data_IF_103366354416
#
_entry.id   IF_103366354416
#
_cell.length_a   1.000
_cell.length_b   1.000
_cell.length_c   1.000
_cell.angle_alpha   90.00
_cell.angle_beta   90.00
_cell.angle_gamma   90.00
#
_symmetry.space_group_name_H-M   'P 1'
#
loop_
_entity.id
_entity.type
_entity.pdbx_description
1 polymer ?
#
# COMPACT_ATOMS: atom_id res chain seq x y z
N UNK A 1 40.77 20.77 -12.59
CA UNK A 1 40.56 19.60 -12.29
C UNK A 1 39.17 19.98 -11.55
N UNK A 2 38.02 19.24 -12.04
CA UNK A 2 36.83 19.25 -11.80
C UNK A 2 36.44 18.19 -10.34
N UNK A 3 36.49 18.35 -9.37
CA UNK A 3 36.12 17.22 -8.40
C UNK A 3 35.05 16.66 -8.25
N UNK A 4 34.86 15.54 -9.24
CA UNK A 4 33.83 14.84 -8.93
C UNK A 4 33.22 14.54 -7.60
N UNK A 5 32.15 15.04 -7.54
CA UNK A 5 31.78 14.98 -5.89
C UNK A 5 31.59 13.25 -6.08
N UNK A 6 32.24 12.34 -5.21
CA UNK A 6 32.13 11.25 -4.80
C UNK A 6 31.10 11.12 -3.86
N UNK A 7 29.86 10.65 -4.49
CA UNK A 7 28.62 10.28 -3.86
C UNK A 7 29.02 9.04 -2.88
N UNK A 8 29.31 9.56 -1.63
CA UNK A 8 28.73 8.92 -0.35
C UNK A 8 27.71 7.22 -0.91
N UNK A 9 28.24 6.24 -0.44
CA UNK A 9 27.36 5.02 -0.14
C UNK A 9 26.29 5.51 0.53
N UNK A 10 24.85 5.16 -0.10
CA UNK A 10 23.99 5.10 1.14
C UNK A 10 23.69 4.48 2.17
N UNK A 11 22.89 5.17 3.25
CA UNK A 11 23.06 4.52 4.40
C UNK A 11 22.50 3.21 4.55
N UNK A 12 23.31 1.82 5.10
CA UNK A 12 22.83 0.77 4.99
C UNK A 12 21.03 0.68 5.02
N UNK A 13 20.94 1.19 6.25
CA UNK A 13 19.25 1.30 6.41
C UNK A 13 18.29 2.00 5.69
N UNK A 14 18.87 2.74 4.62
CA UNK A 14 18.36 2.78 4.00
C UNK A 14 18.15 2.12 2.42
N UNK A 15 19.23 1.18 2.09
CA UNK A 15 19.17 0.12 1.47
C UNK A 15 18.09 -0.93 1.89
N UNK A 16 18.17 -1.16 3.23
CA UNK A 16 17.11 -2.78 3.75
C UNK A 16 16.00 -1.79 3.88
N UNK A 17 15.67 -1.01 3.79
CA UNK A 17 14.15 -0.25 3.99
C UNK A 17 14.22 -0.34 2.40
N UNK A 18 14.80 0.06 1.44
CA UNK A 18 14.29 -0.29 0.01
C UNK A 18 14.34 -1.74 0.03
N UNK A 19 14.39 -2.87 0.42
CA UNK A 19 14.70 -4.27 0.52
C UNK A 19 13.35 -4.73 1.22
N UNK A 20 13.37 -4.17 2.12
CA UNK A 20 11.79 -4.12 2.74
C UNK A 20 10.59 -3.61 1.78
N UNK A 21 10.85 -2.53 1.00
CA UNK A 21 9.15 -1.99 0.32
C UNK A 21 8.88 -2.83 -0.93
N UNK A 22 10.23 -2.91 -1.11
CA UNK A 22 10.26 -4.10 -2.59
C UNK A 22 9.71 -5.66 -2.04
N UNK A 23 10.18 -5.91 -1.15
CA UNK A 23 9.52 -7.25 -0.96
C UNK A 23 8.25 -7.21 -0.42
N UNK A 24 7.90 -6.15 0.28
CA UNK A 24 6.40 -5.94 0.46
C UNK A 24 5.32 -5.35 -0.87
N UNK A 25 6.15 -5.24 -1.94
CA UNK A 25 5.28 -4.64 -3.04
C UNK A 25 5.32 -6.33 -3.81
N UNK A 26 6.21 -6.89 -3.51
CA UNK A 26 5.81 -8.60 -4.12
C UNK A 26 4.95 -9.05 -3.47
N UNK A 27 4.78 -8.92 -2.13
CA UNK A 27 3.61 -9.91 -0.91
C UNK A 27 2.49 -9.21 -1.88
N UNK A 28 2.24 -7.40 -2.08
CA UNK A 28 1.39 -7.06 -2.38
C UNK A 28 0.46 -7.70 -3.85
N UNK A 29 1.63 -7.86 -4.72
CA UNK A 29 1.31 -8.16 -6.05
C UNK A 29 1.00 -9.80 -5.86
N UNK A 30 1.45 -10.41 -4.72
CA UNK A 30 1.15 -11.90 -4.73
C UNK A 30 -0.13 -11.99 -4.32
N UNK A 31 -0.90 -11.11 -2.99
CA UNK A 31 -1.75 -11.34 -2.32
C UNK A 31 -2.97 -10.49 -3.65
N UNK A 32 -2.96 -9.80 -4.08
CA UNK A 32 -3.71 -9.27 -5.19
C UNK A 32 -4.24 -10.78 -6.92
N UNK A 33 -3.03 -11.34 -7.03
CA UNK A 33 -3.03 -12.40 -7.76
C UNK A 33 -3.68 -13.16 -6.97
N UNK A 34 -3.62 -14.02 -6.01
CA UNK A 34 -4.73 -15.00 -5.13
C UNK A 34 -5.83 -14.17 -4.72
N UNK A 35 -5.92 -13.48 -4.38
CA UNK A 35 -7.33 -12.56 -3.55
C UNK A 35 -8.41 -12.76 -4.88
N UNK A 36 -7.66 -12.48 -6.03
CA UNK A 36 -8.15 -12.13 -7.64
C UNK A 36 -9.23 -10.50 -7.17
N UNK A 37 -9.85 -10.07 -8.24
CA UNK A 37 -10.95 -9.13 -8.15
C UNK A 37 -11.81 -8.88 -6.99
N UNK A 38 -12.26 -8.30 -6.36
CA UNK A 38 -13.08 -7.99 -5.41
C UNK A 38 -14.36 -7.66 -6.21
N UNK A 39 -15.47 -8.13 -6.22
CA UNK A 39 -16.57 -7.76 -6.82
C UNK A 39 -17.47 -7.35 -5.69
N UNK A 40 -17.66 -7.03 -4.33
CA UNK A 40 -18.13 -6.08 -3.91
C UNK A 40 -18.80 -7.52 -2.24
N UNK A 41 -18.26 -8.29 -2.73
CA UNK A 41 -18.89 -9.98 -1.37
C UNK A 41 -17.59 -10.68 -1.14
N UNK A 42 -17.84 -11.35 -0.03
CA UNK A 42 -16.88 -12.59 0.31
C UNK A 42 -17.46 -14.19 0.42
N UNK A 43 -17.99 -14.28 -0.71
CA UNK A 43 -18.81 -15.55 -0.92
C UNK A 43 -17.94 -16.60 0.41
N UNK A 44 -18.89 -17.86 0.89
CA UNK A 44 -18.55 -18.90 1.45
C UNK A 44 -17.83 -19.45 1.06
N UNK A 45 -17.23 -19.55 -0.32
CA UNK A 45 -16.12 -20.77 -0.50
C UNK A 45 -14.67 -19.37 -0.71
N UNK A 46 -14.65 -18.80 -0.87
CA UNK A 46 -13.42 -17.64 -0.76
C UNK A 46 -13.49 -17.55 0.39
N UNK A 47 -13.78 -17.58 1.84
CA UNK A 47 -14.31 -17.54 3.22
C UNK A 47 -13.02 -18.45 3.50
N UNK A 48 -14.11 -20.10 2.93
CA UNK A 48 -13.84 -21.50 3.41
C UNK A 48 -12.06 -21.69 2.76
N UNK A 49 -11.43 -20.84 1.76
CA UNK A 49 -10.20 -21.38 0.95
C UNK A 49 -9.12 -21.64 1.75
N UNK A 50 -8.49 -22.61 1.77
CA UNK A 50 -7.58 -23.01 2.75
C UNK A 50 -6.35 -21.66 2.47
N UNK A 51 -6.28 -21.34 3.77
CA UNK A 51 -5.18 -20.05 3.84
C UNK A 51 -5.85 -19.05 3.93
N UNK A 52 -7.43 -18.92 3.95
CA UNK A 52 -7.82 -17.48 3.79
C UNK A 52 -7.27 -16.27 5.10
N UNK A 53 -7.53 -16.74 6.36
CA UNK A 53 -7.53 -16.53 6.97
C UNK A 53 -5.53 -15.71 7.44
N UNK A 54 -4.51 -16.90 7.46
CA UNK A 54 -3.48 -16.36 6.98
C UNK A 54 -2.69 -15.58 6.22
N UNK A 55 -3.19 -15.45 4.88
CA UNK A 55 -2.75 -15.12 3.62
C UNK A 55 -2.87 -13.85 4.19
N UNK A 56 -4.29 -13.52 4.63
CA UNK A 56 -4.75 -11.80 5.12
C UNK A 56 -3.73 -11.18 6.23
N UNK A 57 -3.95 -12.45 7.38
CA UNK A 57 -3.15 -11.68 8.43
C UNK A 57 -1.60 -11.41 8.14
N UNK A 58 -0.42 -12.34 7.61
CA UNK A 58 0.51 -12.22 7.09
C UNK A 58 1.18 -11.84 5.94
N UNK A 59 0.60 -11.76 5.09
CA UNK A 59 0.95 -11.25 3.61
C UNK A 59 -0.01 -10.14 3.32
N UNK A 60 -0.99 -10.37 2.83
CA UNK A 60 -2.48 -8.82 2.61
C UNK A 60 -1.91 -7.54 3.63
N UNK A 61 -2.39 -7.26 4.51
CA UNK A 61 -2.64 -6.19 5.38
C UNK A 61 -0.84 -6.03 5.68
N UNK A 62 0.07 -6.33 5.96
CA UNK A 62 1.14 -6.74 6.92
C UNK A 62 2.06 -5.95 5.34
N UNK A 63 1.87 -6.64 4.24
CA UNK A 63 2.17 -6.00 3.22
C UNK A 63 2.15 -4.14 2.48
N UNK A 64 0.65 -4.17 2.94
CA UNK A 64 0.25 -3.26 2.63
C UNK A 64 0.79 -2.08 3.34
N UNK A 65 0.70 -2.03 4.71
CA UNK A 65 1.74 -1.05 6.18
C UNK A 65 2.92 -1.57 5.81
N UNK A 66 4.06 -2.01 5.53
CA UNK A 66 5.18 -2.13 5.31
C UNK A 66 5.42 -1.28 4.10
N UNK A 67 4.41 -1.42 2.81
CA UNK A 67 4.90 -0.80 1.87
C UNK A 67 4.57 0.87 1.75
N UNK A 68 3.60 1.18 2.41
CA UNK A 68 3.11 2.62 2.81
C UNK A 68 4.36 3.14 3.78
N UNK A 69 4.40 2.36 4.95
CA UNK A 69 5.64 3.01 6.14
C UNK A 69 6.86 3.31 5.79
N UNK A 70 7.27 2.36 4.72
CA UNK A 70 8.23 2.46 4.11
C UNK A 70 8.50 3.68 2.83
N UNK A 71 7.85 4.11 1.88
CA UNK A 71 7.09 5.08 0.72
C UNK A 71 7.52 6.29 2.21
N UNK A 72 6.72 6.44 3.25
CA UNK A 72 6.84 7.29 3.87
C UNK A 72 7.91 7.95 4.44
N UNK A 73 8.29 7.48 4.82
CA UNK A 73 9.87 7.33 4.89
C UNK A 73 11.01 8.16 3.89
N UNK A 74 10.81 7.24 2.76
CA UNK A 74 11.78 7.64 1.52
C UNK A 74 10.66 9.07 1.24
N UNK A 75 9.12 9.12 1.37
CA UNK A 75 9.04 10.43 1.21
C UNK A 75 9.45 11.68 1.68
N UNK A 76 9.95 11.34 3.36
CA UNK A 76 10.44 12.71 4.47
C UNK A 76 12.10 12.46 3.77
N UNK A 77 13.08 11.82 3.40
CA UNK A 77 14.09 11.98 2.89
C UNK A 77 14.26 12.91 1.68
N UNK A 78 13.29 12.23 0.47
CA UNK A 78 13.45 12.93 -0.42
C UNK A 78 12.68 14.58 -0.63
N UNK A 79 11.96 15.11 0.40
CA UNK A 79 11.72 16.20 0.85
C UNK A 79 12.87 17.03 1.62
N UNK A 80 13.99 16.51 2.46
CA UNK A 80 14.96 17.15 3.02
C UNK A 80 13.99 17.35 4.11
N UNK A 81 13.45 16.33 4.53
CA UNK A 81 12.90 16.62 6.28
C UNK A 81 12.46 17.92 6.02
N UNK A 82 12.17 18.19 5.23
CA UNK A 82 11.24 19.88 5.42
C UNK A 82 9.98 19.26 6.13
N UNK A 83 8.94 20.25 6.64
CA UNK A 83 7.74 20.18 7.69
C UNK A 83 6.54 19.72 5.98
N UNK A 84 6.40 20.12 5.21
CA UNK A 84 5.53 19.66 4.42
C UNK A 84 5.97 18.06 4.41
N UNK A 85 7.03 17.53 3.92
CA UNK A 85 7.72 16.24 3.80
C UNK A 85 7.38 15.47 4.61
N UNK A 86 7.45 15.71 6.41
CA UNK A 86 7.30 15.18 7.29
C UNK A 86 6.11 14.91 7.63
N UNK A 87 4.87 15.66 7.19
CA UNK A 87 3.67 16.23 7.26
C UNK A 87 2.74 14.51 6.18
N UNK A 88 3.28 15.03 5.14
CA UNK A 88 3.17 13.84 3.86
C UNK A 88 3.51 12.56 4.29
N UNK A 89 4.61 12.36 5.04
CA UNK A 89 5.08 10.98 5.88
C UNK A 89 4.14 10.39 6.84
N UNK A 90 3.33 11.64 7.98
CA UNK A 90 2.43 11.27 8.62
C UNK A 90 1.46 10.40 7.91
N UNK A 91 0.95 11.03 7.29
CA UNK A 91 -0.42 11.02 6.49
C UNK A 91 -0.23 9.81 5.43
N UNK A 92 0.89 9.92 4.68
CA UNK A 92 0.76 8.26 4.25
C UNK A 92 1.37 7.18 5.09
N UNK A 93 2.38 7.29 6.17
CA UNK A 93 2.38 6.67 6.88
C UNK A 93 1.18 5.57 8.30
N UNK A 94 0.28 6.99 8.69
CA UNK A 94 -0.93 6.16 9.46
C UNK A 94 -1.80 5.95 8.63
N UNK A 95 -2.39 6.55 7.46
CA UNK A 95 -2.96 6.00 6.63
C UNK A 95 -3.04 4.57 6.36
N UNK A 96 -1.92 4.31 5.94
CA UNK A 96 -1.11 2.88 5.35
C UNK A 96 -1.02 1.93 6.70
N UNK A 97 -0.99 2.14 7.56
CA UNK A 97 -1.16 1.56 8.52
C UNK A 97 -2.44 1.17 9.22
N UNK A 98 -3.39 2.23 9.14
CA UNK A 98 -4.78 2.55 9.47
C UNK A 98 -5.46 1.62 8.40
N UNK A 99 -5.45 1.22 7.16
CA UNK A 99 -5.39 0.83 5.74
C UNK A 99 -5.24 -0.73 5.87
N UNK A 100 -4.17 -1.06 6.26
CA UNK A 100 -3.63 -2.40 6.53
C UNK A 100 -4.63 -3.41 7.32
N UNK A 101 -4.98 -2.15 8.57
CA UNK A 101 -5.32 -3.10 9.70
C UNK A 101 -6.65 -3.02 9.32
N UNK A 102 -7.43 -2.13 8.72
CA UNK A 102 -8.48 -2.40 8.30
C UNK A 102 -9.36 -3.74 7.22
N UNK A 103 -8.23 -4.14 6.09
CA UNK A 103 -8.03 -4.81 5.11
C UNK A 103 -7.87 -6.19 5.87
N UNK A 104 -7.16 -6.38 7.05
CA UNK A 104 -6.99 -7.37 8.01
C UNK A 104 -8.39 -7.57 8.64
N UNK A 105 -9.03 -6.96 9.28
CA UNK A 105 -9.92 -6.75 10.52
C UNK A 105 -11.24 -7.12 9.77
N UNK A 106 -11.74 -6.57 8.13
CA UNK A 106 -12.58 -7.18 7.15
C UNK A 106 -12.51 -8.64 7.25
N UNK A 107 -11.39 -9.11 7.29
CA UNK A 107 -11.75 -10.82 6.88
C UNK A 107 -11.91 -11.65 7.99
N UNK A 108 -11.89 -10.93 9.02
CA UNK A 108 -11.92 -12.01 10.59
C UNK A 108 -13.14 -12.39 10.90
N UNK A 109 -14.31 -11.33 10.60
CA UNK A 109 -15.32 -12.11 10.83
C UNK A 109 -15.75 -13.22 10.15
N UNK A 110 -15.40 -13.35 8.74
CA UNK A 110 -15.46 -14.30 7.59
C UNK A 110 -14.37 -16.03 7.97
N UNK A 111 -13.39 -14.99 8.19
CA UNK A 111 -12.57 -16.40 8.92
C UNK A 111 -13.41 -17.14 9.99
N UNK A 112 -14.13 -16.38 10.88
CA UNK A 112 -14.82 -17.22 12.12
C UNK A 112 -16.07 -17.56 11.95
N UNK A 113 -16.62 -17.28 10.95
CA UNK A 113 -17.74 -17.65 10.16
C UNK A 113 -17.92 -19.33 9.50
N UNK A 114 -16.37 -19.61 8.95
CA UNK A 114 -16.45 -20.55 8.29
C UNK A 114 -15.66 -21.65 8.92
N UNK A 115 -15.48 -21.37 9.96
CA UNK A 115 -14.44 -22.41 10.68
C UNK A 115 -14.90 -23.19 11.94
N UNK A 116 -15.03 -24.72 11.24
CA UNK A 116 -15.82 -25.56 11.58
C UNK A 116 -15.71 -26.04 13.25
N UNK A 117 -14.68 -25.89 13.48
CA UNK A 117 -14.24 -26.10 14.90
C UNK A 117 -15.23 -24.58 15.92
N UNK A 118 -15.71 -23.54 15.57
CA UNK A 118 -16.43 -22.72 16.36
C UNK A 118 -18.04 -22.78 16.06
N UNK A 119 -18.41 -22.80 14.67
CA UNK A 119 -19.92 -22.60 13.95
C UNK A 119 -20.03 -23.74 13.38
N UNK A 120 -21.38 -24.75 13.60
CA UNK A 120 -21.87 -25.37 12.48
C UNK A 120 -22.12 -24.60 11.19
N UNK A 121 -21.92 -25.46 10.00
CA UNK A 121 -21.88 -24.75 8.35
C UNK A 121 -22.93 -23.85 7.95
N UNK A 122 -24.64 -24.66 8.65
CA UNK A 122 -25.50 -23.72 8.18
C UNK A 122 -24.96 -22.15 8.96
N UNK A 123 -25.28 -22.47 10.31
CA UNK A 123 -24.97 -21.22 10.89
C UNK A 123 -23.80 -20.07 10.84
N UNK A 124 -22.63 -20.91 9.81
CA UNK A 124 -21.92 -19.72 9.13
C UNK A 124 -22.29 -19.48 8.11
N UNK A 125 -22.77 -20.21 7.14
CA UNK A 125 -23.12 -19.86 5.87
C UNK A 125 -24.23 -18.30 5.88
N UNK A 126 -25.46 -18.41 7.26
CA UNK A 126 -25.88 -17.63 7.62
C UNK A 126 -25.87 -16.15 8.06
N UNK A 127 -24.18 -16.48 9.03
CA UNK A 127 -23.44 -15.51 9.45
C UNK A 127 -22.55 -14.62 8.08
N UNK A 128 -22.15 -15.17 7.02
CA UNK A 128 -21.85 -14.98 6.00
C UNK A 128 -22.42 -13.58 5.13
N UNK A 129 -23.44 -13.98 4.51
CA UNK A 129 -24.65 -13.82 4.09
C UNK A 129 -24.82 -12.37 5.18
N UNK A 130 -25.27 -12.48 5.88
CA UNK A 130 -25.24 -11.42 7.05
C UNK A 130 -24.09 -10.35 7.16
N UNK A 131 -22.88 -10.71 7.22
CA UNK A 131 -21.49 -9.89 6.68
C UNK A 131 -21.48 -9.25 5.95
N UNK A 132 -21.71 -10.07 4.61
CA UNK A 132 -22.25 -9.27 3.18
C UNK A 132 -22.91 -7.89 2.98
N UNK A 133 -23.98 -8.15 3.50
CA UNK A 133 -24.59 -7.19 3.97
C UNK A 133 -24.46 -5.64 4.93
N UNK A 134 -23.26 -6.01 5.56
CA UNK A 134 -22.52 -4.88 6.33
C UNK A 134 -21.51 -4.61 5.70
N UNK A 135 -20.54 -4.85 4.41
CA UNK A 135 -19.25 -4.63 4.06
C UNK A 135 -19.35 -3.15 3.92
N UNK A 136 -20.39 -2.13 3.62
CA UNK A 136 -20.71 -0.93 3.28
C UNK A 136 -20.42 0.02 4.61
N UNK A 137 -20.23 -1.05 5.78
CA UNK A 137 -19.68 -0.15 7.27
C UNK A 137 -17.97 0.28 7.16
N UNK A 138 -17.48 -0.72 6.29
CA UNK A 138 -15.76 -0.11 6.26
C UNK A 138 -15.21 0.42 5.23
N UNK A 139 -16.90 0.75 3.87
CA UNK A 139 -16.22 1.42 3.02
C UNK A 139 -15.81 3.01 3.42
N UNK A 140 -16.61 3.85 4.66
CA UNK A 140 -16.11 4.95 4.82
C UNK A 140 -14.69 5.06 5.13
N UNK A 141 -14.06 3.81 6.28
CA UNK A 141 -12.55 3.77 6.64
C UNK A 141 -11.59 3.44 5.40
N UNK A 142 -11.83 2.38 4.68
CA UNK A 142 -11.26 2.63 3.18
C UNK A 142 -11.16 3.85 2.16
N UNK A 143 -12.14 4.44 2.08
CA UNK A 143 -12.04 5.13 1.47
C UNK A 143 -11.21 6.50 1.93
N UNK A 144 -11.46 6.79 3.34
CA UNK A 144 -10.75 8.09 3.84
C UNK A 144 -9.04 7.46 3.95
N UNK A 145 -8.74 6.57 4.31
CA UNK A 145 -7.49 6.22 4.36
C UNK A 145 -6.70 5.84 2.99
N UNK A 146 -7.69 5.60 1.88
CA UNK A 146 -6.73 5.77 0.81
C UNK A 146 -7.04 7.39 0.37
N UNK A 147 -7.85 8.33 0.70
CA UNK A 147 -7.40 9.63 0.72
C UNK A 147 -6.38 10.25 1.36
N UNK A 148 -6.80 9.71 2.48
CA UNK A 148 -5.26 10.64 3.20
C UNK A 148 -4.09 9.96 2.78
N UNK A 149 -3.62 8.66 2.69
CA UNK A 149 -2.82 8.17 1.72
C UNK A 149 -2.31 9.06 0.99
N UNK A 150 -3.05 8.96 -0.33
CA UNK A 150 -3.17 10.03 -1.54
C UNK A 150 -3.00 11.12 -1.32
N UNK A 151 -3.55 11.99 -0.97
CA UNK A 151 -2.88 13.49 -0.11
C UNK A 151 -1.74 13.68 0.26
N UNK A 152 -1.21 12.46 1.14
CA UNK A 152 -0.06 12.66 1.71
C UNK A 152 0.86 12.72 0.92
N UNK A 153 1.01 10.98 -0.21
CA UNK A 153 1.58 11.44 -1.31
C UNK A 153 1.85 12.05 -2.58
N UNK A 154 0.71 13.14 -2.67
CA UNK A 154 1.01 14.27 -3.19
C UNK A 154 1.64 15.26 -2.83
N UNK A 155 1.34 15.80 -1.14
CA UNK A 155 2.81 16.48 -0.78
C UNK A 155 3.79 16.19 -0.59
N UNK A 156 4.07 14.79 -0.32
CA UNK A 156 5.24 14.56 -0.23
C UNK A 156 5.76 14.52 -1.96
N UNK A 157 5.82 14.66 -3.11
CA UNK A 157 5.70 14.22 -4.35
C UNK A 157 6.29 16.12 -4.61
N UNK A 158 5.67 16.72 -3.81
CA UNK A 158 5.72 18.44 -3.95
C UNK A 158 6.64 18.56 -3.45
N UNK A 159 6.62 18.13 -2.24
CA UNK A 159 8.13 18.27 -1.43
C UNK A 159 9.69 18.18 -2.05
N UNK A 160 9.11 16.87 -2.68
CA UNK A 160 10.46 16.43 -3.83
C UNK A 160 11.33 17.21 -4.68
N UNK A 161 9.59 17.97 -4.99
CA UNK A 161 9.68 18.82 -6.67
C UNK A 161 10.36 20.04 -5.89
N UNK A 162 10.39 20.36 -5.04
CA UNK A 162 11.06 21.81 -4.17
C UNK A 162 11.94 21.50 -3.82
N UNK A 163 12.62 20.29 -3.13
CA UNK A 163 13.63 19.70 -2.88
C UNK A 163 14.94 19.43 -4.03
N UNK A 164 14.30 19.71 -4.97
CA UNK A 164 15.02 18.59 -6.52
C UNK A 164 16.09 17.61 -6.22
N UNK A 165 15.48 16.86 -4.70
CA UNK A 165 16.76 15.27 -4.98
C UNK A 165 15.95 13.99 -6.12
N UNK A 166 15.21 14.48 -7.09
CA UNK A 166 14.90 13.31 -7.44
C UNK A 166 15.03 14.38 -8.97
N UNK A 167 15.07 13.63 -10.71
CA UNK A 167 14.69 14.16 -11.53
C UNK A 167 13.62 14.88 -11.80
N UNK A 168 13.48 16.08 -12.24
CA UNK A 168 12.17 16.90 -12.29
C UNK A 168 10.98 16.43 -13.62
N UNK A 169 10.86 14.79 -14.02
CA UNK A 169 9.87 14.52 -13.99
C UNK A 169 9.75 13.48 -13.56
N UNK A 170 10.21 13.15 -12.55
CA UNK A 170 10.19 11.93 -11.18
C UNK A 170 8.50 12.15 -10.82
N UNK A 171 8.56 13.60 -10.38
CA UNK A 171 7.61 14.02 -9.68
C UNK A 171 6.23 14.04 -10.06
N UNK A 172 6.18 14.75 -11.33
CA UNK A 172 5.10 14.47 -12.05
C UNK A 172 4.74 13.34 -13.01
N UNK A 173 5.29 12.31 -13.01
CA UNK A 173 5.28 11.36 -13.56
C UNK A 173 4.52 10.16 -12.69
N UNK A 174 5.40 10.23 -11.10
CA UNK A 174 4.49 9.18 -10.08
C UNK A 174 2.94 9.84 -9.67
N UNK A 175 2.67 11.51 -9.87
CA UNK A 175 1.63 12.09 -9.57
C UNK A 175 0.82 11.27 -10.96
N UNK A 176 0.95 11.31 -11.99
CA UNK A 176 0.04 10.75 -13.31
C UNK A 176 0.07 9.35 -13.37
N UNK A 177 0.96 8.77 -12.47
CA UNK A 177 0.97 7.13 -12.14
C UNK A 177 -0.18 6.81 -11.41
N UNK A 178 0.09 7.70 -10.39
CA UNK A 178 -1.23 7.48 -9.35
C UNK A 178 -2.81 7.53 -9.98
N UNK A 179 -3.10 9.04 -10.33
CA UNK A 179 -4.15 9.11 -11.09
C UNK A 179 -4.52 8.37 -12.16
N UNK A 180 -3.74 7.69 -13.11
CA UNK A 180 -4.00 6.53 -14.02
C UNK A 180 -4.47 5.42 -13.26
N UNK A 181 -3.47 4.90 -12.15
CA UNK A 181 -3.71 3.52 -11.62
C UNK A 181 -5.17 3.67 -10.95
N UNK A 182 -5.76 4.71 -10.68
CA UNK A 182 -7.36 4.53 -9.97
C UNK A 182 -8.34 4.46 -11.16
N UNK A 183 -8.00 5.06 -12.50
CA UNK A 183 -8.98 5.30 -13.31
C UNK A 183 -8.55 3.61 -14.15
N UNK A 184 -8.03 2.72 -14.41
CA UNK A 184 -7.66 1.98 -15.21
C UNK A 184 -8.66 0.58 -14.59
N UNK A 185 -8.59 0.59 -13.31
CA UNK A 185 -9.48 -0.61 -13.23
C UNK A 185 -11.39 -0.33 -13.63
N UNK A 186 -11.87 0.62 -14.03
CA UNK A 186 -13.01 0.98 -14.67
C UNK A 186 -12.82 0.87 -16.01
N UNK A 187 -11.60 0.48 -17.09
CA UNK A 187 -11.62 0.01 -17.99
C UNK A 187 -10.98 -1.76 -18.41
N UNK A 188 -11.54 -2.21 -16.91
CA UNK A 188 -10.85 -4.07 -16.65
C UNK A 188 -9.33 -4.08 -16.56
N UNK A 189 -8.42 -3.03 -16.64
CA UNK A 189 -7.47 -3.07 -16.58
C UNK A 189 -6.54 -2.99 -15.29
N UNK A 190 -7.64 -3.74 -14.16
CA UNK A 190 -7.21 -3.59 -12.58
C UNK A 190 -5.43 -3.77 -12.15
N UNK A 191 -4.91 -5.30 -12.79
CA UNK A 191 -3.72 -5.48 -12.43
C UNK A 191 -2.74 -4.41 -13.11
N UNK A 192 -2.82 -4.02 -14.38
CA UNK A 192 -1.89 -3.04 -14.75
C UNK A 192 -2.17 -1.73 -13.82
N UNK A 193 -3.17 -1.34 -13.39
CA UNK A 193 -3.19 -0.07 -13.05
C UNK A 193 -2.47 -0.14 -11.26
N UNK A 194 -2.55 -1.86 -10.78
CA UNK A 194 -1.39 -2.24 -9.47
C UNK A 194 0.01 -1.90 -9.51
N UNK A 195 0.32 -2.72 -11.01
CA UNK A 195 1.94 -2.60 -11.25
C UNK A 195 2.07 -0.72 -11.51
N UNK A 196 1.38 -0.16 -12.46
CA UNK A 196 1.83 1.70 -12.44
C UNK A 196 1.72 1.82 -10.64
N UNK A 197 0.87 1.91 -10.04
CA UNK A 197 1.46 2.12 -8.85
C UNK A 197 2.35 1.23 -7.71
N UNK A 198 2.43 0.03 -8.18
CA UNK A 198 3.87 -0.86 -7.69
C UNK A 198 4.86 0.03 -7.90
N UNK A 199 5.31 0.21 -9.65
CA UNK A 199 6.04 1.03 -9.83
C UNK A 199 6.70 2.69 -9.09
N UNK A 200 5.75 3.44 -8.90
CA UNK A 200 5.01 4.90 -8.77
C UNK A 200 6.12 4.62 -7.05
N UNK A 201 5.64 3.78 -6.18
CA UNK A 201 6.24 3.53 -4.73
C UNK A 201 7.72 2.75 -4.75
N UNK A 202 7.79 1.86 -5.91
CA UNK A 202 9.22 1.60 -5.99
C UNK A 202 10.28 2.78 -6.38
N UNK A 203 9.96 3.67 -7.28
CA UNK A 203 10.58 4.75 -8.03
C UNK A 203 10.65 5.65 -6.54
N UNK A 204 9.84 6.05 -6.15
CA UNK A 204 10.10 6.44 -4.53
C UNK A 204 11.08 6.02 -3.57
N UNK A 205 11.26 4.77 -3.20
CA UNK A 205 12.13 3.93 -2.73
C UNK A 205 13.39 4.20 -3.16
N UNK A 206 13.46 4.18 -4.69
CA UNK A 206 15.12 3.95 -5.26
C UNK A 206 15.51 5.66 -5.38
N UNK A 207 14.67 6.53 -5.36
CA UNK A 207 15.07 8.02 -5.34
C UNK A 207 15.51 8.36 -4.26
N UNK A 208 14.83 8.54 -2.95
CA UNK A 208 15.09 8.47 -2.10
C UNK A 208 16.13 8.02 -0.90
N UNK A 209 16.50 6.41 -1.61
CA UNK A 209 17.88 5.47 -1.53
C UNK A 209 18.74 6.59 -1.11
N UNK A 210 18.74 7.29 -2.72
CA UNK A 210 19.81 7.63 -3.06
C UNK A 210 20.17 9.51 -2.79
N UNK A 211 18.95 9.96 -2.38
CA UNK A 211 18.67 11.14 -1.65
C UNK A 211 19.51 10.84 -0.20
N UNK A 212 19.01 9.87 0.21
CA UNK A 212 19.96 9.43 1.66
C UNK A 212 21.13 9.55 2.04
N UNK A 213 21.87 9.55 0.82
CA UNK A 213 23.58 9.57 0.19
C UNK A 213 23.76 10.75 0.43
N UNK A 214 23.21 12.02 0.03
CA UNK A 214 23.82 13.45 -0.36
C UNK A 214 23.37 13.80 0.87
#
# INVERSE_FOLDING_TARGET
MIDTPTRLAPPRAAVLLLVLLLASLAGRVVFALWEGPFDGSIDWADASRPGFWWMNLYLGGPSYTVSFVAAAVFLVLLGRSSALACLAGVLVGLGGIVFGAVITAEVLPFAFAVDPAVLPEVAGRELVEGLNGRLDLLLPTILGTTVVVAVGGLLGLVATLRARTAPGWFAPAAITAVVVSQLLPQVGLTVVGYLVETAALAGIGWFGTRAAAD
#
